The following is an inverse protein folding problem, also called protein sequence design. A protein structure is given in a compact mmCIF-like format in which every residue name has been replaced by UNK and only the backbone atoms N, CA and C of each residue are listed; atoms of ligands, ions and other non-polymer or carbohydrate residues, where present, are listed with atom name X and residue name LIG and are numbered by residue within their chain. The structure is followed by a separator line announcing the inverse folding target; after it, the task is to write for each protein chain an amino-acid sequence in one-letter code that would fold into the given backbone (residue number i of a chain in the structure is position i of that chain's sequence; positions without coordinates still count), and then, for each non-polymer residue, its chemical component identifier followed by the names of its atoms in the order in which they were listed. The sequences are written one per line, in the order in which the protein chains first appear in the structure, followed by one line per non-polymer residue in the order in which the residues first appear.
data_IF_543586831236
#
_entry.id   IF_543586831236
#
_cell.length_a   1.000
_cell.length_b   1.000
_cell.length_c   1.000
_cell.angle_alpha   90.00
_cell.angle_beta   90.00
_cell.angle_gamma   90.00
#
_symmetry.space_group_name_H-M   'P 1'
#
loop_
_entity.id
_entity.type
_entity.pdbx_description
1 polymer ?
#
# COMPACT_ATOMS: atom_id res chain seq x y z
N UNK A 1 -4.98 -3.26 27.02
CA UNK A 1 -5.47 -3.37 25.78
C UNK A 1 -4.31 -3.62 24.32
N UNK A 2 -4.89 -4.76 23.59
CA UNK A 2 -4.22 -5.45 23.13
C UNK A 2 -3.99 -5.04 21.66
N UNK A 3 -2.78 -5.24 21.53
CA UNK A 3 -2.55 -3.97 20.03
C UNK A 3 -3.00 -5.19 18.68
N UNK A 4 -4.69 -4.92 18.35
CA UNK A 4 -5.48 -5.58 17.71
C UNK A 4 -3.95 -5.66 16.44
N UNK A 5 -4.24 -6.75 15.59
CA UNK A 5 -3.25 -7.63 15.01
C UNK A 5 -2.52 -6.75 14.06
N UNK A 6 -1.16 -6.65 13.55
CA UNK A 6 -0.19 -6.45 12.29
C UNK A 6 -0.93 -6.67 11.12
N UNK A 7 -2.35 -6.78 10.84
CA UNK A 7 -3.04 -6.99 9.64
C UNK A 7 -3.48 -6.19 8.63
N UNK A 8 -3.32 -5.84 7.49
CA UNK A 8 -3.87 -5.32 6.58
C UNK A 8 -2.67 -5.13 5.49
N UNK A 9 -1.11 -5.63 5.52
CA UNK A 9 -0.66 -5.92 4.96
C UNK A 9 -0.41 -7.01 3.61
N UNK A 10 -1.39 -8.24 3.38
CA UNK A 10 -1.74 -9.13 3.03
C UNK A 10 -1.88 -8.86 0.95
N UNK A 11 -0.86 -9.72 0.93
CA UNK A 11 -1.05 -9.36 -0.63
C UNK A 11 -1.92 -10.44 -1.45
N UNK A 12 -2.82 -10.99 -0.72
CA UNK A 12 -4.08 -12.13 -1.47
C UNK A 12 -4.89 -11.43 -1.96
N UNK A 13 -5.16 -11.37 -3.13
CA UNK A 13 -5.71 -10.65 -4.10
C UNK A 13 -5.31 -9.33 -4.44
N UNK A 14 -4.55 -8.95 -4.42
CA UNK A 14 -3.39 -7.85 -4.64
C UNK A 14 -2.74 -8.70 -6.35
N UNK A 15 -3.53 -7.98 -7.52
CA UNK A 15 -3.44 -8.34 -8.96
C UNK A 15 -1.64 -8.65 -8.87
N UNK A 16 -0.35 -9.49 -9.65
CA UNK A 16 0.56 -9.54 -10.34
C UNK A 16 0.55 -9.57 -12.05
N UNK A 17 -0.65 -9.07 -12.61
CA UNK A 17 -0.85 -8.18 -13.89
C UNK A 17 -1.29 -7.21 -13.98
N UNK A 18 -1.01 -6.25 -14.09
CA UNK A 18 -1.92 -5.09 -14.64
C UNK A 18 -1.92 -4.68 -15.96
N UNK A 19 -2.96 -4.40 -16.83
CA UNK A 19 -3.31 -4.10 -18.02
C UNK A 19 -2.09 -4.36 -19.29
N UNK A 20 -2.43 -5.72 -18.85
CA UNK A 20 -2.18 -7.27 -19.46
C UNK A 20 0.12 -7.43 -19.29
N UNK A 21 0.52 -6.26 -18.73
CA UNK A 21 2.00 -6.88 -18.50
C UNK A 21 1.97 -7.03 -16.80
N UNK A 22 3.70 -7.21 -15.93
CA UNK A 22 3.75 -7.35 -14.70
C UNK A 22 3.68 -5.97 -14.32
N UNK A 23 2.61 -5.90 -13.12
CA UNK A 23 2.56 -4.90 -11.66
C UNK A 23 3.32 -4.75 -11.49
N UNK A 24 4.03 -3.24 -11.36
CA UNK A 24 4.72 -2.44 -10.97
C UNK A 24 4.63 -2.46 -9.24
N UNK A 25 5.81 -2.85 -8.72
CA UNK A 25 5.44 -2.76 -6.98
C UNK A 25 4.87 -1.50 -6.39
N UNK A 26 4.74 -0.10 -6.93
CA UNK A 26 3.86 0.86 -6.53
C UNK A 26 2.62 0.67 -6.80
N UNK A 27 2.23 0.15 -8.36
CA UNK A 27 0.72 -0.78 -8.18
C UNK A 27 0.43 -1.45 -7.61
N UNK A 28 1.27 -2.75 -7.23
CA UNK A 28 0.71 -3.43 -6.34
C UNK A 28 0.60 -3.00 -4.67
N UNK A 29 1.03 -2.12 -4.66
CA UNK A 29 1.10 -1.15 -3.02
C UNK A 29 -0.12 -0.74 -3.32
N UNK A 30 -0.57 0.30 -4.02
CA UNK A 30 -1.79 1.02 -4.21
C UNK A 30 -2.99 0.09 -4.02
N UNK A 31 -2.89 -1.03 -4.89
CA UNK A 31 -4.33 -2.09 -4.53
C UNK A 31 -4.29 -2.43 -3.49
N UNK A 32 -3.30 -2.81 -3.11
CA UNK A 32 -3.55 -3.56 -1.59
C UNK A 32 -3.66 -1.89 -0.80
N UNK A 33 -3.22 -0.63 -0.12
CA UNK A 33 -3.61 0.05 0.43
C UNK A 33 -5.17 1.05 0.27
N UNK A 34 -5.60 0.47 -1.16
CA UNK A 34 -6.95 0.46 -1.36
C UNK A 34 -7.99 -0.20 -1.18
N UNK A 35 -7.58 -1.31 -1.22
CA UNK A 35 -8.27 -2.63 -0.54
C UNK A 35 -8.80 -2.54 1.35
N UNK A 36 -7.57 -2.04 2.14
CA UNK A 36 -7.51 -1.74 3.05
C UNK A 36 -8.00 -0.53 3.31
N UNK A 37 -8.25 0.37 2.80
CA UNK A 37 -8.48 1.95 3.18
C UNK A 37 -9.95 1.47 2.93
N UNK A 38 -10.82 0.72 1.86
CA UNK A 38 -12.19 0.46 2.01
C UNK A 38 -12.34 -0.14 2.63
N UNK A 39 -11.70 -1.73 3.73
CA UNK A 39 -12.15 -2.17 4.52
C UNK A 39 -12.21 -1.76 6.06
N UNK A 40 -10.86 -1.20 6.09
CA UNK A 40 -10.88 -1.05 7.82
C UNK A 40 -10.39 1.03 7.78
N UNK A 41 -10.29 2.05 6.82
CA UNK A 41 -10.00 3.10 6.45
C UNK A 41 -8.60 3.56 6.51
N UNK A 42 -7.96 2.52 6.74
CA UNK A 42 -6.05 2.64 6.72
C UNK A 42 -5.42 1.31 6.98
N UNK A 43 -4.27 1.70 6.38
CA UNK A 43 -3.29 0.37 6.46
C UNK A 43 -1.77 0.78 7.31
N UNK A 44 -1.33 0.29 8.35
CA UNK A 44 -0.15 -0.02 8.48
C UNK A 44 0.79 -1.44 8.77
N UNK A 45 2.24 -0.72 7.92
CA UNK A 45 3.03 -2.32 7.58
C UNK A 45 4.78 -1.26 8.04
N UNK A 46 5.26 -2.53 8.36
CA UNK A 46 6.59 -2.66 8.85
C UNK A 46 7.11 -2.44 7.51
N UNK A 47 8.35 -1.99 6.61
CA UNK A 47 8.31 -1.64 5.44
C UNK A 47 9.25 -2.77 4.62
N UNK A 48 10.31 -3.16 6.27
CA UNK A 48 10.98 -4.76 5.51
C UNK A 48 10.09 -6.03 5.56
N UNK A 49 8.93 -5.80 6.11
CA UNK A 49 7.96 -7.06 6.10
C UNK A 49 7.41 -6.97 4.65
N UNK A 50 6.70 -5.57 4.49
CA UNK A 50 5.90 -5.34 3.06
C UNK A 50 7.16 -5.46 1.72
N UNK A 51 8.53 -4.93 1.87
CA UNK A 51 9.68 -5.31 0.69
C UNK A 51 9.71 -6.93 0.57
N UNK A 52 9.85 -7.77 1.42
CA UNK A 52 9.96 -9.01 1.33
C UNK A 52 8.68 -10.01 0.74
N UNK A 53 7.60 -9.12 1.29
CA UNK A 53 6.56 -9.88 0.35
C UNK A 53 5.95 -9.66 -0.97
N UNK A 54 6.81 -8.17 -1.27
CA UNK A 54 6.21 -8.39 -3.00
C UNK A 54 7.40 -8.47 -3.00
N UNK A 55 8.72 -9.14 -2.93
CA UNK A 55 9.91 -9.39 -3.16
C UNK A 55 11.10 -8.53 -4.20
N UNK A 56 11.02 -7.24 -2.91
CA UNK A 56 11.50 -6.33 -3.74
C UNK A 56 12.57 -5.93 -2.25
N UNK A 57 13.37 -4.76 -2.42
CA UNK A 57 14.35 -3.94 -1.67
C UNK A 57 13.50 -3.26 -0.61
N UNK A 58 13.70 -2.75 0.67
CA UNK A 58 12.87 -1.84 1.46
C UNK A 58 13.24 -0.73 0.61
N UNK A 59 14.06 0.28 0.37
CA UNK A 59 14.15 1.26 -0.40
C UNK A 59 13.46 1.23 -2.09
N UNK A 60 12.99 0.38 -2.52
CA UNK A 60 11.68 0.36 -3.77
C UNK A 60 10.27 0.34 -3.04
N UNK A 61 10.09 0.20 -1.52
CA UNK A 61 9.08 0.16 -0.81
C UNK A 61 9.29 1.82 -0.66
N UNK A 62 10.14 2.30 -0.15
CA UNK A 62 10.33 3.59 -0.01
C UNK A 62 9.93 4.29 -1.56
N UNK A 63 10.52 4.22 -2.43
CA UNK A 63 10.23 5.15 -3.50
C UNK A 63 9.06 4.76 -3.86
N UNK A 64 8.43 3.82 -4.16
CA UNK A 64 6.87 3.92 -4.26
C UNK A 64 5.98 4.65 -3.70
N UNK A 65 6.12 4.81 -2.03
CA UNK A 65 5.47 5.30 -1.14
C UNK A 65 5.63 6.88 -1.42
N UNK A 66 7.07 7.53 -1.64
CA UNK A 66 7.33 8.78 -2.06
C UNK A 66 6.71 8.90 -3.54
N UNK A 67 6.14 8.13 -4.48
CA UNK A 67 5.96 8.32 -5.93
C UNK A 67 4.40 8.86 -5.50
N UNK A 68 4.00 7.41 -5.08
CA UNK A 68 2.70 7.51 -4.46
C UNK A 68 1.77 8.52 -3.69
N UNK A 69 2.38 9.50 -2.87
CA UNK A 69 2.24 10.84 -2.12
C UNK A 69 2.56 11.61 -3.41
N UNK A 70 3.28 11.61 -3.70
CA UNK A 70 3.45 12.98 -4.57
C UNK A 70 2.83 12.50 -6.14
N UNK A 71 2.36 11.86 -6.16
CA UNK A 71 1.04 11.65 -7.91
C UNK A 71 -0.38 11.80 -7.10
N UNK A 72 -0.32 12.08 -5.37
CA UNK A 72 -1.70 12.61 -4.84
C UNK A 72 -2.56 11.23 -4.27
N UNK A 73 -2.18 9.65 -4.86
CA UNK A 73 -2.90 8.44 -4.38
C UNK A 73 -2.96 8.24 -2.93
N UNK A 74 -1.67 8.71 -2.10
CA UNK A 74 -2.21 8.34 -0.77
C UNK A 74 -1.98 9.43 0.14
N UNK A 75 -1.94 9.02 1.21
CA UNK A 75 -1.62 10.17 1.90
C UNK A 75 -1.12 8.93 3.15
N UNK A 76 -0.13 9.57 4.26
CA UNK A 76 1.11 9.20 5.21
C UNK A 76 0.77 9.96 6.40
N UNK A 77 0.50 9.01 7.29
CA UNK A 77 0.49 9.63 8.92
C UNK A 77 1.48 8.95 9.55
N UNK A 78 2.92 9.61 10.24
CA UNK A 78 3.96 9.23 11.55
C UNK A 78 2.27 9.11 12.72
N UNK A 79 2.99 7.86 13.06
CA UNK A 79 2.46 7.05 14.46
C UNK A 79 3.65 6.97 15.32
N UNK A 80 3.36 8.03 16.70
CA UNK A 80 4.21 7.88 17.91
C UNK A 80 3.54 7.05 18.74
N UNK A 81 4.09 6.14 19.85
CA UNK A 81 3.95 5.15 20.37
C UNK A 81 3.79 6.13 22.18
N UNK A 82 3.55 5.89 23.10
CA UNK A 82 2.81 6.87 24.46
C UNK A 82 4.44 6.66 25.14
N UNK A 83 5.64 6.51 24.74
CA UNK A 83 6.57 6.60 24.90
C UNK A 83 7.48 7.45 24.10
N UNK A 84 6.91 8.17 22.90
CA UNK A 84 7.73 8.71 22.17
C UNK A 84 8.17 7.95 20.86
N UNK A 85 8.65 6.90 21.46
CA UNK A 85 8.77 5.92 20.29
C UNK A 85 8.07 6.04 18.82
N UNK A 86 8.72 5.95 17.41
CA UNK A 86 8.13 6.11 16.28
C UNK A 86 7.79 4.60 15.56
N UNK A 87 6.29 4.15 15.68
CA UNK A 87 5.53 3.95 14.98
C UNK A 87 5.26 3.24 13.43
N UNK A 88 5.24 2.35 13.09
CA UNK A 88 5.21 1.99 11.42
C UNK A 88 3.99 3.58 11.29
N UNK A 89 4.38 3.71 10.16
CA UNK A 89 2.97 5.05 9.84
C UNK A 89 1.82 4.01 9.15
N UNK A 90 0.87 5.21 9.29
CA UNK A 90 -0.71 4.72 8.53
C UNK A 90 -0.24 5.31 7.16
N UNK A 91 -0.99 4.29 6.48
CA UNK A 91 -1.09 4.85 4.68
C UNK A 91 -2.56 4.89 4.76
N UNK A 92 -3.46 5.63 3.85
CA UNK A 92 -4.83 5.43 3.30
C UNK A 92 -4.89 6.19 2.05
N UNK A 93 -5.57 5.32 1.04
CA UNK A 93 -5.65 5.71 -0.29
C UNK A 93 -6.76 6.78 -0.15
N UNK A 94 -6.54 8.22 -1.11
CA UNK A 94 -7.52 8.99 -1.59
C UNK A 94 -8.37 8.72 -2.49
N UNK A 95 -9.17 9.99 -2.99
CA UNK A 95 -10.43 9.44 -4.02
C UNK A 95 -9.41 8.96 -5.42
N UNK A 96 -8.61 9.65 -5.70
CA UNK A 96 -8.07 9.61 -6.28
C UNK A 96 -7.27 7.95 -6.45
N UNK A 97 -6.86 7.53 -5.79
CA UNK A 97 -5.94 6.51 -5.28
C UNK A 97 -6.70 5.21 -5.82
N UNK A 98 -8.24 5.35 -5.36
CA UNK A 98 -9.31 4.51 -5.55
C UNK A 98 -9.85 4.21 -6.66
N UNK A 99 -9.82 5.54 -7.55
CA UNK A 99 -10.62 5.80 -9.15
C UNK A 99 -9.21 4.97 -9.86
N UNK A 100 -8.17 5.12 -9.28
CA UNK A 100 -6.79 4.58 -10.33
C UNK A 100 -6.74 3.31 -10.07
N UNK A 101 -7.00 2.48 -9.07
CA UNK A 101 -6.85 1.23 -8.76
C UNK A 101 -8.59 0.49 -9.60
N UNK A 102 -8.93 1.07 -9.68
CA UNK A 102 -10.59 1.12 -10.52
C UNK A 102 -9.88 1.02 -11.80
N UNK A 103 -9.11 1.43 -12.46
CA UNK A 103 -8.94 1.00 -13.70
C UNK A 103 -7.65 -0.09 -13.60
N UNK A 104 -7.42 -0.71 -12.97
CA UNK A 104 -6.71 -1.47 -13.30
C UNK A 104 -7.59 -2.74 -13.99
N UNK A 105 -7.10 -3.41 -14.92
CA UNK A 105 -7.67 -5.04 -15.21
C UNK A 105 -6.11 -5.74 -15.31
N UNK A 106 -6.97 -6.97 -15.11
CA UNK A 106 -5.59 -8.06 -15.40
C UNK A 106 -4.99 -7.52 -17.46
N UNK A 107 -6.34 -7.88 -18.12
CA UNK A 107 -6.63 -7.67 -19.66
C UNK A 107 -5.66 -6.45 -19.99
N UNK A 108 -5.16 -7.01 -21.73
CA UNK A 108 -4.89 -5.52 -22.11
C UNK A 108 -5.68 -5.02 -22.91
N UNK A 109 -6.50 -3.55 -22.10
CA UNK A 109 -7.24 -2.85 -22.87
C UNK A 109 -7.29 -2.49 -24.31
N UNK A 110 -8.11 -2.98 -25.04
CA UNK A 110 -8.16 -3.11 -26.50
C UNK A 110 -7.91 -1.43 -27.41
#
# INVERSE_FOLDING_TARGET
MALKGREGSSLKGVRKRINGRHAFVHERMLEMIVRETILRGQVSFAKADLARRLGCCPKTVDHAVTRLRREGLIETSPVFGPTGAQLPSEYRATAEGVARVALFSEERPA
#
